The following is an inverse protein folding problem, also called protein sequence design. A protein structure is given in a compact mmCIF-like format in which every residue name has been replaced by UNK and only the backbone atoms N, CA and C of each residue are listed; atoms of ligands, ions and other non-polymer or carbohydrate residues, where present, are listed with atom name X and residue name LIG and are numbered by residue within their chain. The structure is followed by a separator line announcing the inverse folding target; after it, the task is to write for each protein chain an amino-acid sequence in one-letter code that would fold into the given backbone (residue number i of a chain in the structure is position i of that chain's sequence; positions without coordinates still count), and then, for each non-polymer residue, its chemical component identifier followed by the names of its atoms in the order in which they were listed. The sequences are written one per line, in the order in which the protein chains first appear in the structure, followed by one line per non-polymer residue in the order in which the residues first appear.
data_IF_560558677924
#
_entry.id   IF_560558677924
#
_cell.length_a   1.000
_cell.length_b   1.000
_cell.length_c   1.000
_cell.angle_alpha   90.00
_cell.angle_beta   90.00
_cell.angle_gamma   90.00
#
_symmetry.space_group_name_H-M   'P 1'
#
loop_
_entity.id
_entity.type
_entity.pdbx_description
1 polymer ?
#
# COMPACT_ATOMS: atom_id res chain seq x y z
N UNK A 1 33.60 25.11 6.13
CA UNK A 1 33.07 25.67 5.08
C UNK A 1 32.76 24.86 4.08
N UNK A 2 31.23 24.21 4.31
CA UNK A 2 30.51 24.82 2.92
C UNK A 2 30.56 24.32 1.54
N UNK A 3 30.26 23.76 0.71
CA UNK A 3 29.10 24.52 -0.29
C UNK A 3 28.28 22.80 -0.02
N UNK A 4 26.78 22.91 0.24
CA UNK A 4 26.26 21.97 -0.55
C UNK A 4 25.33 23.23 -1.78
N UNK A 5 25.55 22.25 -2.88
CA UNK A 5 24.24 22.68 -4.27
C UNK A 5 23.69 21.79 -4.70
N UNK A 6 22.20 22.05 -4.37
CA UNK A 6 20.79 22.44 -5.34
C UNK A 6 20.66 21.41 -6.18
N UNK A 7 19.90 20.80 -5.87
CA UNK A 7 18.73 20.17 -7.06
C UNK A 7 17.41 20.29 -6.66
N UNK A 8 16.96 21.50 -6.57
CA UNK A 8 15.76 22.20 -7.01
C UNK A 8 15.37 22.60 -7.71
N UNK A 9 15.08 22.44 -9.26
CA UNK A 9 14.49 23.05 -10.19
C UNK A 9 13.61 21.63 -10.74
N UNK A 10 12.82 22.12 -11.05
CA UNK A 10 11.59 20.91 -12.52
C UNK A 10 10.17 20.63 -11.34
N UNK A 11 9.85 21.31 -11.11
CA UNK A 11 8.55 20.60 -11.79
C UNK A 11 7.08 21.71 -11.24
N UNK A 12 7.35 22.60 -11.66
CA UNK A 12 5.96 24.03 -11.89
C UNK A 12 5.72 24.11 -13.39
N UNK A 13 4.85 23.45 -14.23
CA UNK A 13 4.39 24.10 -14.94
C UNK A 13 2.80 23.05 -15.45
N UNK A 14 1.61 23.23 -14.66
CA UNK A 14 0.65 24.27 -15.22
C UNK A 14 -0.16 23.54 -16.56
N UNK A 15 -0.99 22.66 -15.89
CA UNK A 15 -2.39 23.05 -16.70
C UNK A 15 -2.56 23.37 -18.19
N UNK A 16 -2.51 22.15 -19.00
CA UNK A 16 -2.79 22.54 -20.48
C UNK A 16 -4.34 21.08 -20.78
N UNK A 17 -5.67 21.92 -20.82
CA UNK A 17 -6.67 20.89 -21.45
C UNK A 17 -6.88 21.46 -22.46
N UNK A 18 -7.56 20.65 -23.89
CA UNK A 18 -8.58 20.60 -24.24
C UNK A 18 -9.15 19.83 -24.86
N UNK A 19 -9.89 19.26 -24.72
CA UNK A 19 -11.68 19.79 -24.88
C UNK A 19 -12.02 19.31 -26.25
N UNK A 20 -13.03 18.48 -26.05
CA UNK A 20 -14.06 18.07 -27.22
C UNK A 20 -13.74 18.18 -28.81
N UNK A 21 -13.39 16.80 -29.54
CA UNK A 21 -15.36 16.49 -30.18
C UNK A 21 -15.25 15.21 -30.50
N UNK A 22 -16.79 14.46 -30.60
CA UNK A 22 -17.36 13.62 -31.07
C UNK A 22 -16.68 13.30 -32.63
N UNK A 23 -16.61 11.64 -32.83
CA UNK A 23 -16.91 11.01 -33.72
C UNK A 23 -16.90 9.19 -33.87
N UNK A 24 -17.99 8.96 -33.78
CA UNK A 24 -18.49 7.23 -33.77
C UNK A 24 -18.67 7.07 -35.76
N UNK A 25 -18.81 5.90 -36.31
CA UNK A 25 -18.45 4.56 -36.10
C UNK A 25 -17.17 4.07 -36.85
N UNK A 26 -16.98 2.93 -36.42
CA UNK A 26 -16.97 1.56 -37.61
C UNK A 26 -16.28 0.58 -36.45
N UNK A 27 -16.97 -0.52 -37.19
CA UNK A 27 -16.54 -1.95 -36.76
C UNK A 27 -15.18 -2.76 -37.42
N UNK A 28 -14.30 -3.59 -36.68
CA UNK A 28 -13.40 -4.80 -37.24
C UNK A 28 -13.04 -5.61 -36.07
N UNK A 29 -13.14 -7.01 -36.25
CA UNK A 29 -12.17 -7.57 -35.25
C UNK A 29 -11.03 -7.41 -34.77
N UNK A 30 -11.15 -7.81 -33.75
CA UNK A 30 -8.92 -9.02 -33.70
C UNK A 30 -8.08 -8.19 -32.85
N UNK A 31 -7.41 -9.12 -32.19
CA UNK A 31 -6.04 -8.86 -31.74
C UNK A 31 -6.00 -8.24 -30.44
N UNK A 32 -5.62 -9.05 -29.16
CA UNK A 32 -4.80 -8.73 -28.12
C UNK A 32 -3.47 -7.57 -28.20
N UNK A 33 -3.90 -6.57 -27.58
CA UNK A 33 -2.56 -5.67 -27.14
C UNK A 33 -2.24 -5.63 -25.53
N UNK A 34 -1.08 -6.30 -25.59
CA UNK A 34 -0.54 -6.77 -24.46
C UNK A 34 0.40 -5.21 -24.03
N UNK A 35 0.22 -4.54 -23.85
CA UNK A 35 1.10 -3.60 -23.35
C UNK A 35 0.51 -3.06 -21.60
N UNK A 36 1.77 -4.39 -21.39
CA UNK A 36 2.32 -4.65 -20.06
C UNK A 36 3.21 -3.33 -20.08
N UNK A 37 2.54 -2.69 -18.93
CA UNK A 37 3.37 -1.08 -18.97
C UNK A 37 3.72 -1.29 -17.37
N UNK A 38 5.20 -2.61 -17.47
CA UNK A 38 5.72 -2.21 -15.89
C UNK A 38 6.42 -0.70 -15.63
N UNK A 39 5.41 -0.35 -14.58
CA UNK A 39 6.26 1.35 -14.12
C UNK A 39 6.54 0.52 -12.76
N UNK A 40 7.91 0.86 -12.40
CA UNK A 40 9.04 0.17 -11.61
C UNK A 40 8.36 1.54 -10.03
N UNK A 41 8.11 0.78 -9.33
CA UNK A 41 8.74 1.49 -7.70
C UNK A 41 7.99 0.18 -6.81
N UNK A 42 9.15 -0.37 -6.38
CA UNK A 42 9.51 -1.58 -5.43
C UNK A 42 8.63 -1.61 -3.88
N UNK A 43 7.24 -1.96 -4.19
CA UNK A 43 6.16 -2.35 -3.55
C UNK A 43 4.89 -2.41 -4.33
N UNK A 44 5.09 -3.76 -4.55
CA UNK A 44 3.74 -4.29 -5.01
C UNK A 44 2.47 -3.57 -5.10
N UNK A 45 2.28 -3.03 -6.19
CA UNK A 45 0.92 -2.54 -6.73
C UNK A 45 -0.22 -2.99 -5.81
N UNK A 46 -1.05 -2.06 -5.15
CA UNK A 46 -2.03 -2.48 -4.58
C UNK A 46 -2.86 -3.64 -5.92
N UNK A 47 -2.99 -4.73 -5.32
CA UNK A 47 -3.42 -5.67 -6.25
C UNK A 47 -5.26 -4.42 -7.10
N UNK A 48 -5.33 -5.00 -8.29
CA UNK A 48 -6.37 -4.03 -8.95
C UNK A 48 -7.75 -4.81 -8.43
N UNK A 49 -8.21 -3.79 -8.01
CA UNK A 49 -9.72 -4.16 -7.64
C UNK A 49 -10.42 -5.36 -8.27
N UNK A 50 -9.75 -6.09 -9.29
CA UNK A 50 -10.50 -6.95 -10.07
C UNK A 50 -9.88 -8.29 -9.85
N UNK A 51 -9.49 -8.00 -8.99
CA UNK A 51 -9.25 -9.61 -8.53
C UNK A 51 -10.26 -9.86 -7.15
N UNK A 52 -10.33 -11.29 -7.36
CA UNK A 52 -11.88 -11.92 -6.62
C UNK A 52 -10.91 -11.81 -5.22
N UNK A 53 -12.16 -10.47 -4.24
CA UNK A 53 -12.67 -10.59 -3.30
C UNK A 53 -12.54 -11.92 -2.31
N UNK A 54 -12.18 -13.29 -2.66
CA UNK A 54 -12.21 -14.09 -2.48
C UNK A 54 -10.01 -14.34 -2.19
N UNK A 55 -9.32 -13.32 -2.66
CA UNK A 55 -7.89 -14.06 -2.55
C UNK A 55 -7.45 -12.66 -1.57
N UNK A 56 -8.18 -11.71 -2.11
CA UNK A 56 -7.97 -10.12 -1.46
C UNK A 56 -8.17 -10.21 0.41
N UNK A 57 -7.24 -9.49 0.76
CA UNK A 57 -7.81 -9.05 2.39
C UNK A 57 -8.05 -7.75 2.29
N UNK A 58 -8.48 -6.90 3.26
CA UNK A 58 -8.36 -5.77 3.42
C UNK A 58 -7.89 -5.66 4.42
N UNK A 59 -6.75 -5.15 5.11
CA UNK A 59 -6.14 -4.57 6.60
C UNK A 59 -6.14 -2.98 6.51
N UNK A 60 -6.81 -2.41 7.78
CA UNK A 60 -7.03 -1.22 8.50
C UNK A 60 -5.76 -1.10 9.31
N UNK A 61 -4.81 -0.32 9.06
CA UNK A 61 -3.57 0.09 10.26
C UNK A 61 -3.70 1.45 10.86
N UNK A 62 -4.35 1.25 11.70
CA UNK A 62 -3.65 3.15 13.00
C UNK A 62 -2.53 3.30 13.15
N UNK A 63 -2.06 3.80 12.69
CA UNK A 63 -0.47 4.49 13.01
C UNK A 63 -0.85 5.61 14.45
N UNK A 64 0.71 5.24 14.57
CA UNK A 64 0.87 6.16 15.65
C UNK A 64 0.45 7.43 16.13
N UNK A 65 0.87 7.96 14.45
CA UNK A 65 0.62 9.01 14.39
C UNK A 65 -0.92 9.89 14.40
N UNK A 66 -1.95 8.79 14.61
CA UNK A 66 -3.13 8.86 14.64
C UNK A 66 -4.25 8.53 13.49
N UNK A 67 -2.74 8.09 12.56
CA UNK A 67 -4.19 8.41 10.44
C UNK A 67 -4.12 7.11 10.65
N UNK A 68 -5.32 6.65 10.20
CA UNK A 68 -5.94 5.64 9.67
C UNK A 68 -5.08 5.13 8.07
N UNK A 69 -4.90 4.25 7.71
CA UNK A 69 -4.20 3.45 6.37
C UNK A 69 -4.99 2.38 6.17
N UNK A 70 -6.17 2.17 5.05
CA UNK A 70 -6.55 0.77 4.56
C UNK A 70 -5.53 0.26 2.89
N UNK A 71 -5.20 -0.75 3.18
CA UNK A 71 -4.69 -1.80 2.23
C UNK A 71 -4.77 -2.85 1.72
N UNK A 72 -5.37 -2.83 0.82
CA UNK A 72 -5.59 -4.92 0.14
C UNK A 72 -4.50 -5.81 -0.04
N UNK A 73 -4.43 -6.92 0.50
CA UNK A 73 -3.63 -7.91 0.12
C UNK A 73 -3.89 -8.68 -0.31
N UNK A 74 -2.71 -9.85 -0.62
CA UNK A 74 -3.20 -10.95 -0.79
C UNK A 74 -3.46 -11.90 0.28
N UNK A 75 -3.96 -12.67 0.73
CA UNK A 75 -4.48 -13.39 1.77
C UNK A 75 -3.43 -14.21 2.41
N UNK A 76 -2.36 -14.72 1.48
CA UNK A 76 -1.36 -15.53 1.05
C UNK A 76 -0.19 -15.13 2.02
N UNK A 77 0.09 -13.30 1.58
CA UNK A 77 0.96 -12.63 2.25
C UNK A 77 1.11 -12.92 3.21
N UNK A 78 2.41 -12.99 3.66
CA UNK A 78 3.20 -13.03 5.51
C UNK A 78 2.95 -11.68 6.21
N UNK A 79 2.90 -11.71 7.59
CA UNK A 79 2.71 -11.12 8.67
C UNK A 79 4.16 -10.07 8.29
N UNK A 80 5.49 -10.63 8.15
CA UNK A 80 6.67 -10.05 7.86
C UNK A 80 5.95 -8.59 6.58
N UNK A 81 5.10 -8.71 5.60
CA UNK A 81 4.93 -8.04 4.37
C UNK A 81 4.34 -6.58 5.28
N UNK A 82 3.43 -7.15 5.97
CA UNK A 82 2.46 -5.63 6.71
C UNK A 82 3.65 -4.93 8.17
N UNK A 83 4.66 -5.69 8.60
CA UNK A 83 5.19 -4.67 8.72
C UNK A 83 6.30 -4.31 8.05
N UNK A 84 6.96 -4.31 7.03
CA UNK A 84 7.20 -3.61 6.54
C UNK A 84 6.49 -2.53 6.08
N UNK A 85 5.32 -2.46 5.49
CA UNK A 85 4.68 -1.88 5.18
C UNK A 85 4.45 -0.53 6.62
N UNK A 86 3.70 -0.96 7.35
CA UNK A 86 4.02 -0.01 8.56
C UNK A 86 4.88 0.37 9.03
N UNK A 87 6.29 0.10 9.06
CA UNK A 87 7.43 0.59 8.60
C UNK A 87 7.46 2.11 7.53
N UNK A 88 7.11 1.53 6.05
CA UNK A 88 7.16 3.10 4.73
C UNK A 88 6.37 3.84 5.31
N UNK A 89 4.77 3.78 5.98
CA UNK A 89 3.90 4.47 6.56
C UNK A 89 4.64 5.34 7.74
N UNK A 90 5.30 4.86 8.73
CA UNK A 90 6.26 5.64 9.41
C UNK A 90 7.20 6.92 8.56
N UNK A 91 6.83 8.32 9.44
CA UNK A 91 7.90 9.26 9.44
C UNK A 91 9.55 8.89 9.51
N UNK A 92 10.04 9.32 8.44
CA UNK A 92 11.81 9.25 8.85
C UNK A 92 12.44 9.83 9.92
N UNK A 93 11.81 10.52 10.71
CA UNK A 93 12.38 10.98 11.84
C UNK A 93 11.84 10.16 13.08
N UNK A 94 11.02 9.10 13.05
CA UNK A 94 10.29 8.72 14.13
C UNK A 94 10.88 6.91 13.52
N UNK A 95 11.62 6.62 12.85
CA UNK A 95 11.34 5.70 11.93
C UNK A 95 12.72 4.70 13.35
N UNK A 96 13.52 5.55 13.63
CA UNK A 96 14.23 4.99 14.96
C UNK A 96 13.83 4.66 16.40
N UNK A 97 11.99 4.98 16.24
CA UNK A 97 11.59 4.42 17.95
C UNK A 97 10.74 3.06 17.69
N UNK A 98 11.29 2.16 17.99
CA UNK A 98 10.99 0.63 18.17
C UNK A 98 9.02 1.07 18.70
N UNK A 99 8.64 0.41 17.59
CA UNK A 99 7.21 0.06 17.87
C UNK A 99 6.66 -1.49 17.83
N UNK A 100 5.27 -1.87 18.13
CA UNK A 100 4.69 -3.09 17.87
C UNK A 100 3.46 -2.73 17.20
N UNK A 101 3.24 -4.06 16.42
CA UNK A 101 2.15 -4.19 16.50
C UNK A 101 1.24 -5.12 16.72
N UNK A 102 -0.37 -4.63 16.70
CA UNK A 102 -1.67 -5.64 17.14
C UNK A 102 -2.44 -5.64 16.70
N UNK A 103 -3.26 -6.91 16.63
CA UNK A 103 -5.25 -6.85 16.18
C UNK A 103 -5.64 -6.90 17.09
N UNK A 104 -6.50 -5.46 16.87
CA UNK A 104 -7.39 -5.05 17.82
C UNK A 104 -8.81 -6.01 17.34
N UNK A 105 -8.74 -6.83 18.66
CA UNK A 105 -10.42 -7.27 18.40
C UNK A 105 -10.87 -7.40 19.40
N UNK A 106 -12.35 -7.05 19.63
CA UNK A 106 -13.25 -6.95 20.52
C UNK A 106 -13.01 -8.19 21.94
N UNK A 107 -12.45 -7.37 23.11
CA UNK A 107 -12.29 -8.38 24.31
C UNK A 107 -10.49 -9.03 24.48
N UNK A 108 -10.16 -8.67 23.33
CA UNK A 108 -8.52 -9.39 23.30
C UNK A 108 -7.70 -8.40 22.30
N UNK A 109 -6.05 -8.66 22.52
CA UNK A 109 -5.01 -8.62 21.45
C UNK A 109 -4.39 -9.34 21.36
N UNK A 110 -4.34 -9.41 19.89
CA UNK A 110 -3.05 -10.45 19.38
C UNK A 110 -1.56 -9.70 18.81
N UNK A 111 -0.59 -9.74 19.48
CA UNK A 111 0.53 -9.03 19.46
C UNK A 111 0.68 -9.73 17.93
N UNK A 112 1.31 -9.29 16.80
CA UNK A 112 2.03 -9.67 15.74
C UNK A 112 3.45 -9.57 15.81
N UNK A 113 3.76 -10.50 15.66
CA UNK A 113 5.39 -10.78 15.98
C UNK A 113 6.54 -10.92 14.97
N UNK A 114 7.33 -9.59 14.81
CA UNK A 114 8.25 -9.25 13.32
C UNK A 114 9.10 -10.98 12.94
N UNK A 115 9.18 -11.33 11.90
CA UNK A 115 9.21 -12.63 11.22
C UNK A 115 8.82 -13.41 11.28
N UNK A 116 7.42 -13.34 11.49
CA UNK A 116 6.67 -14.21 11.52
C UNK A 116 5.93 -14.62 10.04
N UNK A 117 5.90 -15.56 9.33
CA UNK A 117 6.09 -15.82 8.17
C UNK A 117 4.28 -16.75 7.71
N UNK A 118 3.30 -16.63 8.96
CA UNK A 118 2.31 -17.00 8.92
C UNK A 118 1.31 -16.34 7.90
N UNK A 119 0.81 -16.51 7.03
CA UNK A 119 0.17 -15.97 6.05
C UNK A 119 -1.18 -14.94 6.69
N UNK A 120 -1.64 -13.79 5.95
CA UNK A 120 -2.72 -13.01 6.82
C UNK A 120 -4.00 -14.04 7.14
N UNK A 121 -4.23 -14.69 6.53
CA UNK A 121 -5.42 -15.82 6.21
C UNK A 121 -5.48 -16.12 7.72
N UNK A 122 -4.48 -17.15 8.12
CA UNK A 122 -3.52 -18.14 8.69
C UNK A 122 -3.73 -17.32 10.20
N UNK A 123 -3.33 -16.47 10.48
CA UNK A 123 -2.86 -15.50 11.31
C UNK A 123 -4.28 -14.88 11.89
N UNK A 124 -5.53 -14.84 10.91
CA UNK A 124 -6.86 -14.47 11.37
C UNK A 124 -6.60 -12.87 10.70
N UNK A 125 -6.05 -12.09 10.71
CA UNK A 125 -5.58 -10.73 10.17
C UNK A 125 -6.75 -10.47 9.01
N UNK A 126 -7.25 -11.23 7.82
CA UNK A 126 -8.35 -11.33 7.20
C UNK A 126 -9.21 -10.37 7.37
N UNK A 127 -9.09 -9.10 6.78
CA UNK A 127 -10.44 -8.06 7.26
C UNK A 127 -10.32 -7.14 8.40
N UNK A 128 -8.94 -7.66 9.36
CA UNK A 128 -9.14 -6.97 10.47
C UNK A 128 -8.04 -5.53 10.48
N UNK A 129 -8.50 -4.88 11.64
CA UNK A 129 -8.36 -3.80 12.26
C UNK A 129 -6.81 -4.17 13.33
N UNK A 130 -5.60 -3.43 12.98
CA UNK A 130 -4.23 -3.89 12.92
C UNK A 130 -3.83 -2.27 13.89
N UNK A 131 -3.08 -2.24 14.79
CA UNK A 131 -2.68 -0.98 15.14
C UNK A 131 -1.40 -1.16 15.83
N UNK A 132 -0.60 0.29 15.37
CA UNK A 132 1.02 0.39 15.45
C UNK A 132 0.75 1.32 16.75
N UNK A 133 2.19 1.06 17.71
CA UNK A 133 1.82 1.87 18.62
C UNK A 133 3.54 1.80 19.08
N UNK A 134 4.33 2.81 19.78
CA UNK A 134 5.36 3.06 20.46
C UNK A 134 5.49 2.03 21.59
N UNK A 135 6.67 1.64 22.01
CA UNK A 135 7.27 0.55 22.88
C UNK A 135 7.94 1.86 23.86
#
# INVERSE_FOLDING_TARGET
MLERQSLFENLSSFVDIPNTQNVVPSSSDGEHNNNLSVSKSGYSAEPNSHLDKSVLCRISVRLPDGRRVQRSFLKSESVQLLWSFCYSQIDQSERNKPFKLFQAIPGYYKNLSYGSYTSFEQSGLASSLVSVTWM
#
